data_IF_899104737363
#
_entry.id   IF_899104737363
#
_cell.length_a   1.000
_cell.length_b   1.000
_cell.length_c   1.000
_cell.angle_alpha   90.00
_cell.angle_beta   90.00
_cell.angle_gamma   90.00
#
_symmetry.space_group_name_H-M   'P 1'
#
loop_
_entity.id
_entity.type
_entity.pdbx_description
1 polymer ?
#
# COMPACT_ATOMS: atom_id res chain seq x y z
N UNK A 1 -2.66 8.10 -27.09
CA UNK A 1 -4.44 7.80 -26.10
C UNK A 1 -4.49 6.41 -25.90
N UNK A 2 -3.71 5.88 -24.75
CA UNK A 2 -4.42 5.23 -24.75
C UNK A 2 -5.92 4.22 -23.84
N UNK A 3 -6.74 3.63 -23.66
CA UNK A 3 -7.65 3.35 -23.20
C UNK A 3 -8.39 3.79 -22.29
N UNK A 4 -8.72 4.02 -20.86
CA UNK A 4 -9.44 4.83 -19.99
C UNK A 4 -9.79 2.82 -19.45
N UNK A 5 -9.83 1.90 -19.59
CA UNK A 5 -10.65 0.84 -19.24
C UNK A 5 -9.78 0.12 -18.24
N UNK A 6 -8.33 0.00 -19.30
CA UNK A 6 -7.33 -0.77 -18.52
C UNK A 6 -6.96 -0.71 -17.23
N UNK A 7 -6.89 0.51 -16.88
CA UNK A 7 -5.77 1.39 -15.46
C UNK A 7 -6.80 1.12 -14.19
N UNK A 8 -7.83 1.29 -14.15
CA UNK A 8 -9.06 0.61 -13.32
C UNK A 8 -8.40 -0.76 -12.81
N UNK A 9 -8.20 -1.71 -13.73
CA UNK A 9 -7.98 -3.56 -13.68
C UNK A 9 -6.48 -2.96 -12.44
N UNK A 10 -5.33 -1.94 -13.45
CA UNK A 10 -4.08 -2.29 -12.95
C UNK A 10 -3.79 -1.79 -11.46
N UNK A 11 -4.52 -0.63 -11.02
CA UNK A 11 -4.15 -0.15 -10.15
C UNK A 11 -5.50 -0.79 -8.39
N UNK A 12 -6.32 -1.40 -9.05
CA UNK A 12 -7.26 -2.41 -8.51
C UNK A 12 -6.12 -3.43 -8.61
N UNK A 13 -5.44 -4.21 -9.31
CA UNK A 13 -4.63 -5.35 -9.70
C UNK A 13 -3.51 -5.43 -8.90
N UNK A 14 -2.88 -3.89 -8.52
CA UNK A 14 -1.57 -4.18 -7.14
C UNK A 14 -2.08 -4.27 -6.29
N UNK A 15 -2.97 -3.60 -5.67
CA UNK A 15 -3.58 -3.41 -4.17
C UNK A 15 -4.60 -4.78 -3.86
N UNK A 16 -4.84 -4.92 -5.03
CA UNK A 16 -5.80 -6.42 -4.77
C UNK A 16 -5.04 -7.64 -4.55
N UNK A 17 -3.89 -7.24 -5.62
CA UNK A 17 -3.03 -8.74 -5.20
C UNK A 17 -1.90 -8.69 -4.14
N UNK A 18 -1.84 -7.22 -3.48
CA UNK A 18 -1.37 -7.18 -1.90
C UNK A 18 -2.21 -7.87 -1.17
N UNK A 19 -3.69 -7.39 -1.62
CA UNK A 19 -4.96 -7.74 -0.24
C UNK A 19 -4.94 -9.39 -0.62
N UNK A 20 -5.11 -9.76 -2.00
CA UNK A 20 -4.77 -11.42 -2.06
C UNK A 20 -3.71 -12.30 -2.02
N UNK A 21 -3.00 -11.47 -1.98
CA UNK A 21 -1.46 -12.25 -1.25
C UNK A 21 -1.63 -12.32 0.05
N UNK A 22 -2.20 -11.38 0.57
CA UNK A 22 -2.70 -11.39 2.36
C UNK A 22 -3.85 -12.12 2.65
N UNK A 23 -4.47 -12.45 1.85
CA UNK A 23 -5.76 -13.36 1.58
C UNK A 23 -5.86 -14.84 1.44
N UNK A 24 -4.86 -14.84 0.50
CA UNK A 24 -4.07 -16.48 0.98
C UNK A 24 -3.19 -17.22 1.80
N UNK A 25 -2.37 -16.19 2.65
CA UNK A 25 -2.05 -16.70 3.80
C UNK A 25 -2.84 -16.73 4.83
N UNK A 26 -4.05 -16.06 5.31
CA UNK A 26 -4.99 -16.42 6.16
C UNK A 26 -5.86 -17.66 5.31
N UNK A 27 -6.17 -18.11 4.24
CA UNK A 27 -7.02 -19.10 4.08
C UNK A 27 -6.29 -20.74 4.79
N UNK A 28 -4.58 -20.36 4.22
CA UNK A 28 -3.80 -22.09 4.36
C UNK A 28 -4.01 -21.92 6.40
N UNK A 29 -4.24 -21.16 7.05
CA UNK A 29 -4.38 -20.90 8.50
C UNK A 29 -5.75 -20.98 9.17
N UNK A 30 -6.68 -21.20 8.20
CA UNK A 30 -7.89 -21.29 8.47
C UNK A 30 -8.53 -22.59 8.24
N UNK A 31 -7.84 -23.45 7.15
CA UNK A 31 -8.19 -24.98 6.89
C UNK A 31 -7.57 -25.20 7.42
N UNK A 32 -6.87 -25.25 8.58
CA UNK A 32 -6.30 -26.61 9.66
C UNK A 32 -6.81 -26.52 11.24
N UNK A 33 -8.37 -25.83 11.20
CA UNK A 33 -9.15 -25.46 12.16
C UNK A 33 -10.10 -25.68 11.93
N UNK A 34 -10.40 -26.71 11.13
CA UNK A 34 -11.52 -27.62 11.29
C UNK A 34 -11.38 -28.82 12.60
N UNK A 35 -12.47 -28.46 13.48
CA UNK A 35 -12.64 -28.84 14.90
C UNK A 35 -13.42 -30.43 14.29
N UNK A 36 -13.01 -31.34 14.68
CA UNK A 36 -13.95 -32.54 14.47
C UNK A 36 -14.79 -32.31 16.10
N UNK A 37 -16.07 -31.97 14.91
CA UNK A 37 -17.55 -31.67 16.40
C UNK A 37 -18.18 -32.97 16.28
N UNK A 38 -17.66 -33.96 16.50
CA UNK A 38 -18.46 -35.44 16.49
C UNK A 38 -19.09 -35.10 17.89
N UNK A 39 -20.44 -34.25 17.61
CA UNK A 39 -21.72 -34.33 18.84
C UNK A 39 -22.67 -35.24 18.07
N UNK A 40 -22.84 -36.10 18.64
CA UNK A 40 -24.12 -37.38 19.14
C UNK A 40 -24.86 -36.05 19.56
N UNK A 41 -26.47 -35.86 18.80
CA UNK A 41 -27.43 -34.92 19.83
C UNK A 41 -28.70 -36.28 19.24
N UNK A 42 -29.04 -37.32 20.54
CA UNK A 42 -30.01 -38.20 20.44
C UNK A 42 -31.60 -37.23 20.79
N UNK A 43 -31.89 -37.86 19.34
CA UNK A 43 -33.41 -37.05 19.42
C UNK A 43 -34.27 -37.83 18.93
N UNK A 44 -35.10 -38.70 20.40
CA UNK A 44 -36.34 -38.49 20.56
C UNK A 44 -37.32 -37.59 21.04
N UNK A 45 -38.05 -37.21 19.38
CA UNK A 45 -39.48 -36.11 19.23
C UNK A 45 -39.12 -34.93 18.90
N UNK A 46 -39.42 -34.91 17.99
CA UNK A 46 -40.05 -34.05 16.97
C UNK A 46 -40.50 -34.54 15.62
N UNK A 47 -41.74 -34.85 15.71
CA UNK A 47 -42.15 -35.57 13.98
C UNK A 47 -42.87 -34.29 13.42
N UNK A 48 -42.96 -34.14 11.93
CA UNK A 48 -43.67 -33.24 10.72
C UNK A 48 -43.54 -32.00 10.83
N UNK A 49 -42.32 -32.34 9.42
CA UNK A 49 -42.69 -31.86 8.36
C UNK A 49 -42.67 -32.39 7.08
N UNK A 50 -42.59 -33.16 6.01
CA UNK A 50 -41.65 -32.74 4.24
C UNK A 50 -41.88 -31.78 4.03
N UNK A 51 -40.62 -31.77 3.84
CA UNK A 51 -40.34 -30.72 2.51
C UNK A 51 -39.46 -31.54 1.79
N UNK A 52 -39.87 -32.25 0.17
CA UNK A 52 -38.90 -32.31 -0.78
C UNK A 52 -38.63 -31.20 -1.07
N UNK A 53 -37.07 -31.37 -1.22
CA UNK A 53 -35.94 -30.25 -1.65
C UNK A 53 -35.64 -31.25 -2.38
N UNK A 54 -35.53 -31.70 -3.57
CA UNK A 54 -34.52 -31.96 -4.66
C UNK A 54 -32.99 -31.03 -4.43
N UNK A 55 -32.52 -32.27 -3.58
CA UNK A 55 -30.67 -31.87 -3.73
C UNK A 55 -30.60 -32.51 -5.01
N UNK A 56 -30.06 -31.89 -5.65
CA UNK A 56 -29.38 -32.27 -6.86
C UNK A 56 -27.89 -32.17 -6.91
N UNK A 57 -27.66 -33.81 -6.99
CA UNK A 57 -25.77 -33.83 -7.17
C UNK A 57 -25.19 -32.68 -7.64
N UNK A 58 -23.98 -31.53 -7.07
CA UNK A 58 -23.53 -31.02 -7.71
C UNK A 58 -22.23 -32.23 -7.11
N UNK A 59 -21.93 -32.53 -8.69
CA UNK A 59 -20.61 -32.77 -9.42
C UNK A 59 -19.71 -31.86 -8.75
N UNK A 60 -19.04 -32.49 -8.00
CA UNK A 60 -17.48 -31.85 -7.84
C UNK A 60 -16.72 -31.58 -9.45
N UNK A 61 -16.93 -30.62 -9.72
CA UNK A 61 -16.05 -30.24 -10.93
C UNK A 61 -15.00 -30.06 -10.55
N UNK A 62 -14.24 -30.86 -10.03
CA UNK A 62 -12.69 -30.76 -9.41
C UNK A 62 -11.99 -29.84 -11.23
N UNK A 63 -12.23 -28.44 -10.64
CA UNK A 63 -11.04 -27.63 -11.98
C UNK A 63 -10.13 -28.14 -11.13
N UNK A 64 -8.97 -28.41 -11.88
CA UNK A 64 -7.87 -28.73 -11.86
C UNK A 64 -7.22 -27.33 -11.21
N UNK A 65 -7.03 -27.49 -9.90
CA UNK A 65 -5.97 -26.34 -9.12
C UNK A 65 -4.69 -25.91 -9.65
N UNK A 66 -5.22 -24.55 -10.64
CA UNK A 66 -4.07 -23.97 -11.50
C UNK A 66 -3.01 -23.34 -10.61
N UNK A 67 -2.95 -23.71 -9.65
CA UNK A 67 -2.25 -23.50 -8.25
C UNK A 67 -1.05 -24.13 -8.44
N UNK A 68 0.41 -23.10 -8.65
CA UNK A 68 1.39 -23.72 -8.12
C UNK A 68 2.43 -24.00 -9.56
N UNK A 69 2.81 -23.16 -10.28
CA UNK A 69 4.18 -23.42 -11.18
C UNK A 69 5.04 -23.87 -9.58
N UNK A 70 4.75 -25.26 -9.46
CA UNK A 70 5.66 -26.01 -8.60
C UNK A 70 6.72 -25.91 -8.48
N UNK A 71 7.38 -25.21 -7.25
CA UNK A 71 8.72 -25.78 -6.57
C UNK A 71 8.54 -26.60 -6.23
N UNK A 72 8.71 -27.83 -6.88
CA UNK A 72 8.69 -29.28 -6.98
C UNK A 72 9.80 -29.70 -5.80
N UNK A 73 9.77 -30.08 -4.93
CA UNK A 73 10.36 -31.19 -3.88
C UNK A 73 11.94 -30.51 -2.90
N UNK A 74 11.65 -29.53 -2.44
CA UNK A 74 12.57 -28.89 -1.23
C UNK A 74 11.27 -28.92 -0.12
N UNK A 75 11.49 -29.73 0.79
CA UNK A 75 10.90 -29.17 2.22
C UNK A 75 11.69 -28.14 2.33
N UNK A 76 11.02 -26.96 2.23
CA UNK A 76 11.10 -25.90 2.83
C UNK A 76 10.45 -25.11 3.61
N UNK A 77 10.61 -24.39 4.70
CA UNK A 77 9.48 -23.73 6.01
C UNK A 77 8.83 -22.31 5.13
N UNK A 78 7.74 -22.20 5.14
CA UNK A 78 6.95 -21.46 4.68
C UNK A 78 7.41 -19.90 4.67
N UNK A 79 8.12 -20.10 6.32
CA UNK A 79 8.90 -18.53 6.31
C UNK A 79 10.34 -18.48 5.21
N UNK A 80 11.10 -19.40 4.56
CA UNK A 80 12.05 -19.32 4.08
C UNK A 80 11.45 -19.16 2.70
N UNK A 81 10.40 -19.56 2.05
CA UNK A 81 9.71 -19.00 0.48
C UNK A 81 9.52 -17.65 0.91
N UNK A 82 8.55 -16.76 2.08
CA UNK A 82 8.42 -15.65 2.24
C UNK A 82 9.86 -14.73 1.90
N UNK A 83 10.51 -14.90 2.34
CA UNK A 83 11.90 -14.75 2.30
C UNK A 83 12.73 -14.32 1.27
N UNK A 84 12.73 -15.72 0.33
CA UNK A 84 13.03 -15.57 -0.57
C UNK A 84 12.43 -14.84 -1.94
N UNK A 85 10.85 -14.25 -1.71
CA UNK A 85 9.88 -13.61 -2.49
C UNK A 85 10.58 -12.52 -2.54
N UNK A 86 10.61 -12.21 -1.06
CA UNK A 86 11.01 -10.22 -0.68
C UNK A 86 12.51 -10.24 -1.42
N UNK A 87 13.47 -11.02 -1.35
CA UNK A 87 14.67 -10.51 -2.02
C UNK A 87 14.46 -9.71 -3.51
N UNK A 88 14.01 -10.52 -4.33
CA UNK A 88 14.24 -9.79 -5.75
C UNK A 88 13.61 -8.16 -5.26
N UNK A 89 12.58 -8.35 -4.96
CA UNK A 89 11.49 -7.03 -4.43
C UNK A 89 12.17 -5.94 -3.75
N UNK A 90 12.87 -6.10 -2.88
CA UNK A 90 14.07 -5.34 -2.46
C UNK A 90 15.03 -5.11 -2.96
N UNK A 91 15.71 -6.24 -3.78
CA UNK A 91 17.18 -5.52 -4.88
C UNK A 91 16.39 -4.15 -5.98
N UNK A 92 14.83 -4.70 -6.48
CA UNK A 92 14.20 -3.70 -7.63
C UNK A 92 14.27 -2.79 -6.81
N UNK A 93 13.40 -2.27 -5.68
CA UNK A 93 13.63 -0.90 -4.69
C UNK A 93 14.86 -0.34 -4.45
N UNK A 94 16.00 -1.34 -4.23
CA UNK A 94 17.55 -0.21 -3.88
C UNK A 94 17.49 0.01 -5.33
N UNK A 95 17.64 -0.92 -6.32
CA UNK A 95 17.87 -0.51 -7.65
C UNK A 95 17.43 0.65 -8.26
N UNK A 96 15.94 1.03 -7.90
CA UNK A 96 15.37 1.93 -9.08
C UNK A 96 15.51 3.26 -7.83
N UNK A 97 15.70 3.05 -6.30
CA UNK A 97 16.27 3.99 -5.15
C UNK A 97 17.34 4.73 -5.78
N UNK A 98 18.46 4.15 -5.89
CA UNK A 98 19.53 4.52 -7.12
C UNK A 98 19.58 5.03 -8.07
N UNK A 99 18.59 4.74 -9.05
CA UNK A 99 18.50 5.26 -10.30
C UNK A 99 18.06 6.59 -9.91
N UNK A 100 16.74 6.64 -9.23
CA UNK A 100 16.17 7.91 -9.14
C UNK A 100 16.91 9.28 -7.99
N UNK A 101 18.06 8.60 -7.41
CA UNK A 101 18.82 9.47 -6.09
C UNK A 101 19.51 10.26 -7.75
N UNK A 102 20.29 9.53 -8.47
CA UNK A 102 21.02 9.99 -9.85
C UNK A 102 20.46 10.58 -10.95
N UNK A 103 19.02 10.81 -10.72
CA UNK A 103 18.29 11.59 -11.88
C UNK A 103 17.89 12.55 -11.25
N UNK A 104 17.64 12.84 -9.96
CA UNK A 104 16.80 13.98 -8.69
C UNK A 104 18.05 15.68 -8.98
N UNK A 105 19.01 15.34 -9.06
CA UNK A 105 19.93 16.03 -8.81
C UNK A 105 20.08 17.11 -10.23
N UNK A 106 19.66 16.54 -11.27
CA UNK A 106 19.21 16.85 -12.96
C UNK A 106 18.16 17.88 -12.49
N UNK A 107 16.65 17.49 -12.04
CA UNK A 107 15.60 18.46 -12.21
C UNK A 107 15.58 19.12 -11.22
N UNK A 108 15.96 19.01 -10.31
CA UNK A 108 15.69 19.97 -9.08
C UNK A 108 16.95 21.75 -9.36
N UNK A 109 17.60 21.55 -10.31
CA UNK A 109 18.49 22.84 -10.54
C UNK A 109 17.93 23.29 -11.59
N UNK A 110 16.46 23.01 -11.96
CA UNK A 110 16.18 23.74 -13.65
C UNK A 110 14.71 24.18 -13.32
N UNK A 111 14.69 24.54 -11.92
CA UNK A 111 12.92 24.49 -11.82
C UNK A 111 12.69 25.66 -10.79
N UNK A 112 13.57 26.75 -10.81
CA UNK A 112 13.24 27.80 -10.08
C UNK A 112 12.25 28.80 -11.09
N UNK A 113 11.25 28.83 -10.73
CA UNK A 113 10.08 29.73 -11.80
C UNK A 113 9.08 29.91 -9.76
N UNK A 114 9.36 31.51 -9.87
CA UNK A 114 8.51 32.00 -8.80
C UNK A 114 7.07 32.06 -8.75
N UNK A 115 6.33 30.73 -8.57
CA UNK A 115 4.99 31.18 -8.10
C UNK A 115 4.06 31.30 -6.98
N UNK A 116 3.85 32.57 -6.58
CA UNK A 116 3.64 32.68 -5.35
C UNK A 116 2.00 32.23 -4.39
N UNK A 117 1.64 31.07 -5.15
CA UNK A 117 0.95 30.30 -4.76
C UNK A 117 0.93 30.14 -3.31
N UNK A 118 0.09 30.25 -2.56
CA UNK A 118 0.12 29.91 -1.16
C UNK A 118 -0.25 28.15 -1.17
N UNK A 119 1.02 27.97 0.00
CA UNK A 119 0.36 26.52 0.19
C UNK A 119 -0.18 25.73 1.50
N UNK A 120 -0.36 26.55 2.02
CA UNK A 120 -0.97 26.76 3.38
C UNK A 120 -2.24 25.44 3.55
N UNK A 121 -2.52 24.90 2.54
CA UNK A 121 -3.49 23.84 1.96
C UNK A 121 -3.12 23.12 0.95
N UNK A 122 -3.65 21.78 0.91
CA UNK A 122 -2.81 20.88 0.10
C UNK A 122 -4.03 21.53 -1.30
N UNK A 123 -3.12 21.58 -2.50
CA UNK A 123 -3.35 22.27 -3.63
C UNK A 123 -3.93 21.15 -4.05
N UNK A 124 -3.96 19.99 -4.12
CA UNK A 124 -4.75 19.02 -4.94
C UNK A 124 -5.96 18.01 -3.83
N UNK A 125 -6.60 17.54 -4.44
CA UNK A 125 -7.79 16.47 -3.85
C UNK A 125 -6.85 15.06 -3.62
N UNK A 126 -7.18 14.55 -2.57
CA UNK A 126 -6.53 12.87 -2.66
C UNK A 126 -6.89 12.34 -3.94
N UNK A 127 -7.86 12.35 -4.40
CA UNK A 127 -8.10 11.51 -5.40
C UNK A 127 -8.14 12.15 -6.85
N UNK A 128 -7.10 13.47 -6.78
CA UNK A 128 -6.67 13.76 -8.11
C UNK A 128 -5.35 13.32 -8.94
N UNK A 129 -5.76 12.26 -9.51
CA UNK A 129 -4.64 11.02 -9.99
C UNK A 129 -4.40 11.14 -11.60
N UNK A 130 -5.81 11.80 -11.85
CA UNK A 130 -6.00 12.19 -13.69
C UNK A 130 -4.92 13.55 -13.84
N UNK A 131 -4.48 14.17 -13.15
CA UNK A 131 -3.61 15.77 -13.17
C UNK A 131 -2.47 15.11 -13.57
N UNK A 132 -1.58 14.44 -13.06
CA UNK A 132 -0.21 13.91 -13.22
C UNK A 132 -0.70 12.51 -13.15
N UNK A 133 -0.36 11.37 -14.42
CA UNK A 133 -0.26 10.15 -14.77
C UNK A 133 1.22 9.87 -14.16
N UNK A 134 2.06 10.32 -14.47
CA UNK A 134 3.32 9.74 -14.09
C UNK A 134 3.58 9.65 -12.33
N UNK A 135 3.36 10.61 -12.09
CA UNK A 135 3.03 10.97 -10.22
C UNK A 135 2.48 9.46 -9.33
N UNK A 136 1.30 9.54 -10.46
CA UNK A 136 0.43 8.45 -9.57
C UNK A 136 0.93 6.83 -9.82
N UNK A 137 1.37 6.89 -11.03
CA UNK A 137 1.96 5.35 -11.17
C UNK A 137 3.29 5.27 -10.81
N UNK A 138 4.34 6.15 -10.51
CA UNK A 138 5.52 6.02 -9.23
C UNK A 138 4.99 6.17 -7.96
N UNK A 139 3.83 6.73 -7.22
CA UNK A 139 3.08 6.42 -5.95
C UNK A 139 2.67 5.41 -6.36
N UNK A 140 1.82 4.76 -6.74
CA UNK A 140 1.22 3.33 -7.33
C UNK A 140 2.39 2.04 -6.92
N UNK A 141 3.17 1.79 -7.67
CA UNK A 141 4.47 1.12 -8.15
C UNK A 141 5.59 1.27 -7.61
N UNK A 142 5.31 2.00 -6.84
CA UNK A 142 6.80 2.61 -5.77
C UNK A 142 6.66 3.36 -5.06
N UNK A 143 5.63 3.51 -3.87
CA UNK A 143 5.33 4.23 -3.07
C UNK A 143 6.82 4.43 -1.95
N UNK A 144 7.22 3.34 -1.54
CA UNK A 144 8.10 3.59 -0.94
C UNK A 144 9.44 4.77 -1.27
N UNK A 145 9.93 4.31 -2.61
CA UNK A 145 11.07 4.82 -3.30
C UNK A 145 10.44 6.89 -3.17
N UNK A 146 9.12 7.08 -3.57
CA UNK A 146 8.51 8.20 -3.73
C UNK A 146 8.29 8.88 -2.72
N UNK A 147 7.69 8.08 -1.49
CA UNK A 147 7.53 9.00 -0.35
C UNK A 147 8.60 8.93 0.48
N UNK A 148 10.17 8.66 0.39
CA UNK A 148 11.32 8.61 1.58
C UNK A 148 11.68 10.06 0.10
N UNK A 149 11.79 9.94 -0.93
CA UNK A 149 12.04 11.26 -2.14
C UNK A 149 10.97 12.21 -1.66
N UNK A 150 9.90 12.88 -1.41
CA UNK A 150 9.13 13.71 -0.46
C UNK A 150 9.45 13.91 0.44
N UNK A 151 10.01 13.30 1.42
CA UNK A 151 10.29 13.19 2.58
C UNK A 151 11.87 14.05 3.19
N UNK A 152 12.70 13.48 1.76
CA UNK A 152 13.93 13.57 1.79
C UNK A 152 13.91 15.67 1.34
N UNK A 153 13.22 15.78 0.46
CA UNK A 153 13.06 17.20 -0.12
C UNK A 153 12.63 17.98 0.91
N UNK A 154 11.56 17.56 2.06
CA UNK A 154 11.30 18.29 3.19
C UNK A 154 12.34 18.26 4.18
N UNK A 155 13.17 17.57 4.06
CA UNK A 155 14.45 17.69 5.33
C UNK A 155 13.71 16.90 6.43
N UNK A 156 12.39 16.25 6.32
CA UNK A 156 11.81 15.46 7.46
C UNK A 156 12.67 13.83 8.11
N UNK A 157 13.16 13.74 6.78
CA UNK A 157 13.77 12.25 7.29
C UNK A 157 14.84 11.76 5.74
N UNK A 158 15.77 11.57 5.94
CA UNK A 158 16.72 11.04 5.08
C UNK A 158 16.47 10.39 3.82
N UNK A 159 16.23 10.32 2.77
CA UNK A 159 15.88 9.20 1.52
C UNK A 159 16.33 7.74 2.03
N UNK A 160 17.44 7.56 1.87
CA UNK A 160 17.72 6.10 2.62
C UNK A 160 17.29 5.85 3.94
N UNK A 161 17.02 6.39 4.89
CA UNK A 161 16.38 6.18 6.44
C UNK A 161 14.55 5.49 5.89
N UNK A 162 13.86 6.68 4.68
CA UNK A 162 12.82 6.43 4.12
C UNK A 162 12.16 5.56 3.80
N UNK A 163 13.46 4.40 2.77
CA UNK A 163 13.49 3.38 2.24
C UNK A 163 13.27 2.51 3.00
N UNK A 164 14.33 2.49 3.83
CA UNK A 164 14.47 1.25 5.02
C UNK A 164 13.25 1.01 5.50
N UNK A 165 12.56 2.06 6.53
CA UNK A 165 11.49 1.92 7.23
C UNK A 165 10.90 1.38 6.17
N UNK A 166 10.71 1.39 4.72
CA UNK A 166 9.33 1.07 4.16
C UNK A 166 9.53 -0.59 3.89
N UNK A 167 10.76 -0.99 3.73
CA UNK A 167 11.68 -2.01 3.55
C UNK A 167 11.16 -3.12 4.94
N UNK A 168 11.65 -2.87 5.86
CA UNK A 168 11.36 -3.18 7.20
C UNK A 168 9.73 -3.32 7.46
N UNK A 169 8.79 -2.21 7.35
CA UNK A 169 7.68 -2.90 7.26
C UNK A 169 6.98 -3.64 6.11
N UNK A 170 7.24 -4.36 5.15
CA UNK A 170 7.24 -5.30 4.29
C UNK A 170 7.62 -6.60 4.70
N UNK A 171 9.11 -6.26 5.51
CA UNK A 171 9.58 -7.62 5.76
C UNK A 171 8.47 -8.06 7.25
N UNK A 172 8.44 -7.11 7.92
CA UNK A 172 7.34 -7.42 8.93
C UNK A 172 5.76 -7.93 9.28
N UNK A 173 5.28 -6.99 7.78
CA UNK A 173 4.32 -7.69 6.88
C UNK A 173 3.87 -9.03 6.32
N UNK A 174 5.19 -9.66 6.15
CA UNK A 174 4.66 -10.59 6.10
C UNK A 174 4.96 -11.71 7.19
N UNK A 175 4.97 -11.33 8.63
CA UNK A 175 4.86 -12.16 9.67
C UNK A 175 3.76 -11.76 10.21
N UNK A 176 3.31 -10.74 10.44
CA UNK A 176 2.33 -10.15 11.58
C UNK A 176 0.85 -9.95 10.73
N UNK A 177 0.72 -9.73 9.25
CA UNK A 177 -0.54 -9.65 8.58
C UNK A 177 -0.73 -7.97 9.06
N UNK A 178 -2.52 -7.73 8.75
CA UNK A 178 -3.24 -6.56 9.09
C UNK A 178 -3.05 -5.74 10.43
N UNK A 179 -1.79 -6.10 11.20
CA UNK A 179 -1.85 -5.68 12.53
C UNK A 179 -0.69 -4.91 11.91
N UNK A 180 0.73 -5.16 11.42
CA UNK A 180 1.73 -4.12 10.63
C UNK A 180 0.41 -3.34 9.56
N UNK A 181 -0.23 -3.97 8.90
CA UNK A 181 -0.79 -2.57 8.31
C UNK A 181 -1.74 -1.11 8.78
N UNK A 182 -1.91 -1.50 9.96
CA UNK A 182 -2.80 -0.79 11.24
C UNK A 182 -1.73 0.11 11.56
N UNK A 183 -0.05 -0.80 12.17
CA UNK A 183 0.78 0.29 12.02
C UNK A 183 1.38 1.20 11.24
N UNK A 184 1.74 0.91 10.16
CA UNK A 184 1.94 1.67 8.75
C UNK A 184 1.19 2.55 8.74
N UNK A 185 -0.38 2.38 8.69
CA UNK A 185 -1.50 3.41 8.39
C UNK A 185 -1.34 4.63 9.30
N UNK A 186 -1.30 4.29 10.69
CA UNK A 186 -0.39 4.69 12.16
C UNK A 186 0.96 6.02 11.88
N UNK A 187 1.94 5.41 11.66
CA UNK A 187 3.43 5.89 11.76
C UNK A 187 2.76 6.76 10.22
N UNK A 188 2.41 6.33 9.24
CA UNK A 188 2.37 7.06 7.62
C UNK A 188 1.40 8.83 8.22
N UNK A 189 0.46 8.15 8.70
CA UNK A 189 -0.32 9.50 9.49
C UNK A 189 0.39 10.48 10.37
N UNK A 190 1.27 9.79 10.83
CA UNK A 190 2.22 10.49 11.82
C UNK A 190 3.32 11.38 10.96
N UNK A 191 3.99 11.01 10.16
CA UNK A 191 4.61 11.46 9.25
C UNK A 191 3.99 12.38 7.94
N UNK A 192 2.61 12.60 7.82
CA UNK A 192 1.76 13.37 7.01
C UNK A 192 1.30 14.61 7.96
N UNK A 193 1.42 14.76 9.58
CA UNK A 193 1.21 15.30 10.26
C UNK A 193 2.52 16.36 10.34
N UNK A 194 3.30 15.83 10.47
CA UNK A 194 4.49 16.56 10.03
C UNK A 194 5.08 16.89 9.10
N UNK A 195 4.34 16.50 7.64
CA UNK A 195 4.46 17.38 6.60
C UNK A 195 3.27 18.92 6.68
N UNK A 196 2.40 18.54 6.99
CA UNK A 196 1.28 19.45 7.53
C UNK A 196 2.31 20.73 8.40
N UNK A 197 2.67 19.81 9.11
CA UNK A 197 3.28 21.25 9.94
C UNK A 197 4.55 21.86 9.05
N UNK A 198 5.45 21.47 8.19
CA UNK A 198 6.70 21.89 7.68
C UNK A 198 5.79 22.58 6.90
N UNK A 199 4.34 22.71 6.05
CA UNK A 199 3.92 23.94 5.33
C UNK A 199 3.01 24.74 6.17
N UNK A 200 2.78 24.80 7.85
CA UNK A 200 1.91 25.80 8.32
C UNK A 200 0.60 25.48 8.28
N UNK A 201 0.10 24.40 7.83
CA UNK A 201 -1.59 24.19 7.42
C UNK A 201 -2.10 24.22 8.34
N UNK A 202 -3.78 24.94 8.41
CA UNK A 202 -3.91 25.81 10.31
C UNK A 202 -4.61 24.48 10.65
N UNK A 203 -5.00 23.33 9.74
CA UNK A 203 -5.30 22.29 10.42
C UNK A 203 -4.68 20.88 11.10
N UNK A 204 -3.52 21.26 10.75
CA UNK A 204 -2.28 20.44 11.54
C UNK A 204 -2.45 19.93 13.05
N UNK A 205 -2.00 18.88 13.13
CA UNK A 205 -2.80 18.64 14.57
C UNK A 205 -3.76 18.37 15.41
N UNK A 206 -5.02 19.12 14.28
CA UNK A 206 -6.64 18.75 15.08
C UNK A 206 -6.70 17.21 14.93
N UNK A 207 -7.73 17.03 15.57
CA UNK A 207 -8.43 15.66 16.13
C UNK A 207 -8.73 15.12 14.49
N UNK A 208 -9.82 15.64 13.73
CA UNK A 208 -9.98 15.72 12.66
C UNK A 208 -9.20 14.96 11.84
N UNK A 209 -8.35 15.87 11.15
CA UNK A 209 -7.22 15.78 10.70
C UNK A 209 -6.45 14.60 10.79
N UNK A 210 -6.01 14.20 12.19
CA UNK A 210 -4.92 12.75 12.64
C UNK A 210 -5.97 11.68 11.78
N UNK A 211 -7.13 11.59 12.24
CA UNK A 211 -8.76 10.96 12.08
C UNK A 211 -8.51 10.71 10.25
N UNK A 212 -8.88 11.94 9.53
CA UNK A 212 -8.81 12.04 7.90
C UNK A 212 -7.60 11.35 7.91
N UNK A 213 -6.51 11.43 8.04
CA UNK A 213 -4.93 10.95 7.83
C UNK A 213 -4.94 9.41 7.62
N UNK A 214 -5.27 9.03 8.79
CA UNK A 214 -5.62 7.55 9.40
C UNK A 214 -6.17 6.54 8.20
N UNK A 215 -7.76 7.30 7.81
CA UNK A 215 -8.56 6.84 6.53
C UNK A 215 -7.60 6.76 5.88
N UNK A 216 -7.39 7.78 5.58
CA UNK A 216 -6.72 8.09 4.26
C UNK A 216 -5.41 7.01 3.75
N UNK A 217 -4.64 7.28 4.29
CA UNK A 217 -3.27 6.05 4.42
C UNK A 217 -4.19 4.59 4.53
N UNK A 218 -5.48 4.40 5.34
CA UNK A 218 -5.88 3.12 5.31
C UNK A 218 -6.64 2.39 4.07
N UNK A 219 -7.00 3.39 2.99
CA UNK A 219 -8.00 3.15 2.20
C UNK A 219 -7.25 3.64 0.82
N UNK A 220 -6.52 4.78 0.74
CA UNK A 220 -5.82 5.09 -0.56
C UNK A 220 -4.57 6.12 -0.33
N UNK A 221 -3.88 4.64 0.48
CA UNK A 221 -1.70 5.53 0.70
C UNK A 221 -1.26 6.05 -0.45
N UNK A 222 -1.51 5.01 -1.58
CA UNK A 222 -0.73 5.31 -2.59
C UNK A 222 -1.31 6.82 -3.26
N UNK A 223 -2.12 7.10 -3.36
CA UNK A 223 -3.28 8.85 -3.37
C UNK A 223 -2.50 9.80 -2.56
N UNK A 224 -2.37 9.31 -1.30
CA UNK A 224 -1.83 10.21 -0.03
C UNK A 224 -0.29 10.37 -0.43
N UNK A 225 0.52 9.60 -0.87
CA UNK A 225 1.71 9.67 -1.35
C UNK A 225 2.12 10.54 -2.62
N UNK A 226 1.42 10.28 -3.29
CA UNK A 226 0.95 11.13 -4.68
C UNK A 226 0.26 12.54 -4.55
N UNK A 227 -0.64 12.80 -3.81
CA UNK A 227 -0.53 14.10 -3.16
C UNK A 227 0.04 14.96 -2.34
N UNK A 228 1.04 14.53 -1.82
CA UNK A 228 2.42 14.51 -0.86
C UNK A 228 3.36 15.02 -1.88
N UNK A 229 3.62 14.43 -2.58
CA UNK A 229 4.51 14.71 -3.82
C UNK A 229 4.65 15.74 -4.65
N UNK A 230 3.11 15.83 -5.32
CA UNK A 230 3.13 16.81 -6.15
C UNK A 230 3.12 18.38 -5.34
N UNK A 231 2.62 18.45 -4.11
CA UNK A 231 2.52 19.68 -3.36
C UNK A 231 3.85 19.91 -3.08
N UNK A 232 5.04 19.26 -2.65
CA UNK A 232 6.24 19.23 -2.43
C UNK A 232 6.92 19.72 -3.46
N UNK A 233 6.87 19.28 -5.12
CA UNK A 233 7.40 19.23 -5.97
C UNK A 233 7.14 21.06 -6.45
N UNK A 234 5.59 21.25 -6.04
CA UNK A 234 5.26 22.76 -6.20
C UNK A 234 6.04 23.45 -5.40
N UNK A 235 6.02 23.17 -4.07
CA UNK A 235 6.90 23.89 -3.20
C UNK A 235 8.26 24.52 -3.64
N UNK A 236 9.14 23.19 -4.04
CA UNK A 236 10.03 23.39 -4.87
C UNK A 236 10.68 23.59 -6.07
N UNK A 237 9.09 23.80 -6.93
CA UNK A 237 9.69 24.79 -7.62
C UNK A 237 9.35 26.63 -7.45
N UNK A 238 8.09 26.72 -6.28
CA UNK A 238 8.33 27.54 -5.87
C UNK A 238 9.32 28.70 -4.99
N UNK A 239 10.54 27.84 -4.54
CA UNK A 239 11.19 28.23 -3.64
C UNK A 239 10.82 28.25 -2.23
N UNK A 240 9.77 27.75 -1.73
CA UNK A 240 9.00 27.67 -0.69
C UNK A 240 10.09 27.13 0.44
N UNK A 241 10.86 27.84 2.13
CA UNK A 241 11.47 27.46 3.36
C UNK A 241 11.62 25.89 2.92
N UNK A 242 9.75 25.71 3.18
CA UNK A 242 9.57 23.85 3.50
C UNK A 242 10.49 23.23 3.02
N UNK A 243 10.61 23.55 1.48
CA UNK A 243 11.21 22.34 0.47
C UNK A 243 12.64 22.74 -0.30
N UNK A 244 13.21 23.91 0.81
CA UNK A 244 14.22 24.61 0.39
C UNK A 244 15.36 24.15 1.23
N UNK A 245 15.21 22.92 1.77
CA UNK A 245 16.18 21.85 3.03
C UNK A 245 16.96 20.55 2.19
N UNK A 246 17.12 20.70 0.94
CA UNK A 246 17.69 20.20 -0.33
C UNK A 246 19.09 20.44 -0.03
#
# INVERSE_FOLDING_TARGET
PMRRHNLRIFVLCHYVACLLAVSHTTDASVAKLSVSSDVSVDTKNFALNSVSSSVRHSEEIALPTLGILGYGGVGLSQSTISFLDFLPLAVLVVAVAFYRQKTKEVIVANLCEEDGTKLDVFRDSICHWYSDWNTCAWSCFCPCVRWAETHSILGTLGFWTGVFIFLVFCSVSSIVGLLTWIVFAFVFMLFRQLFRRSFKMEDAGTCCSFAGDFLVYCFCGPCAVAQEARHVEAAARAGHDAASSV
#
